data_IF_473932479689
#
_entry.id   IF_473932479689
#
_cell.length_a   1.000
_cell.length_b   1.000
_cell.length_c   1.000
_cell.angle_alpha   90.00
_cell.angle_beta   90.00
_cell.angle_gamma   90.00
#
_symmetry.space_group_name_H-M   'P 1'
#
loop_
_entity.id
_entity.type
_entity.pdbx_description
1 polymer ?
#
# COMPACT_ATOMS: atom_id res chain seq x y z
N UNK A 1 -9.71 -11.10 20.48
CA UNK A 1 -8.49 -10.44 21.55
C UNK A 1 -7.34 -10.24 20.76
N UNK A 2 -6.51 -8.88 21.07
CA UNK A 2 -5.87 -7.94 20.13
C UNK A 2 -4.43 -8.39 20.89
N UNK A 3 -3.49 -9.75 20.20
CA UNK A 3 -2.52 -9.79 21.50
C UNK A 3 -1.25 -9.48 20.90
N UNK A 4 -0.95 -8.07 20.06
CA UNK A 4 0.39 -7.69 19.72
C UNK A 4 -0.18 -6.17 18.77
N UNK A 5 0.37 -5.23 19.12
CA UNK A 5 0.09 -3.93 18.14
C UNK A 5 1.63 -3.40 17.80
N UNK A 6 1.94 -3.01 16.88
CA UNK A 6 3.34 -2.35 16.35
C UNK A 6 2.49 -1.24 15.90
N UNK A 7 3.15 0.69 16.18
CA UNK A 7 2.92 1.86 15.32
C UNK A 7 4.19 1.82 14.64
N UNK A 8 4.07 2.68 13.50
CA UNK A 8 5.33 3.19 12.53
C UNK A 8 4.35 4.73 12.85
N UNK A 9 5.82 5.52 13.21
CA UNK A 9 5.75 7.11 13.30
C UNK A 9 6.82 7.25 12.15
N UNK A 10 5.94 7.76 10.90
CA UNK A 10 6.58 8.31 10.08
C UNK A 10 6.89 10.10 10.10
N UNK A 11 6.77 10.74 11.33
CA UNK A 11 6.69 12.00 11.16
C UNK A 11 7.49 12.61 12.72
N UNK A 12 7.63 11.43 13.90
CA UNK A 12 8.14 11.96 15.06
C UNK A 12 9.15 12.20 15.29
N UNK A 13 10.53 11.73 14.28
CA UNK A 13 11.94 11.62 14.56
C UNK A 13 12.69 12.07 13.45
N UNK A 14 13.93 11.98 13.34
CA UNK A 14 14.83 12.31 12.31
C UNK A 14 14.57 10.94 11.31
N UNK A 15 14.38 10.07 11.49
CA UNK A 15 14.21 8.92 10.36
C UNK A 15 12.75 8.40 10.19
N UNK A 16 12.74 8.21 8.79
CA UNK A 16 11.23 7.94 8.57
C UNK A 16 11.02 6.59 8.58
N UNK A 17 9.87 6.43 9.55
CA UNK A 17 9.73 4.66 10.10
C UNK A 17 8.49 4.46 9.45
N UNK A 18 8.01 3.30 8.76
CA UNK A 18 6.79 2.67 7.76
C UNK A 18 6.44 1.27 8.55
N UNK A 19 5.68 1.26 8.09
CA UNK A 19 4.62 -0.08 8.42
C UNK A 19 6.04 -1.59 7.99
N UNK A 20 6.39 -0.96 6.70
CA UNK A 20 7.37 -2.33 6.35
C UNK A 20 8.59 -2.42 6.98
N UNK A 21 8.91 -1.00 7.68
CA UNK A 21 10.34 -1.23 8.36
C UNK A 21 9.98 -2.58 10.01
N UNK A 22 8.94 -2.06 10.17
CA UNK A 22 8.64 -2.42 11.44
C UNK A 22 7.98 -4.18 11.35
N UNK A 23 7.88 -4.57 9.83
CA UNK A 23 7.92 -6.06 9.40
C UNK A 23 8.90 -6.69 9.08
N UNK A 24 9.45 -6.22 8.45
CA UNK A 24 11.23 -6.79 8.72
C UNK A 24 11.56 -6.58 9.96
N UNK A 25 12.24 -5.84 10.39
CA UNK A 25 12.61 -5.94 12.13
C UNK A 25 11.95 -7.66 12.68
N UNK A 26 10.39 -7.58 12.87
CA UNK A 26 9.65 -8.58 13.50
C UNK A 26 9.40 -9.75 12.24
N UNK A 27 10.15 -9.56 11.37
CA UNK A 27 9.89 -10.82 10.48
C UNK A 27 9.80 -12.11 10.85
N UNK A 28 10.96 -12.34 11.63
CA UNK A 28 11.22 -13.92 11.85
C UNK A 28 9.64 -14.68 13.11
N UNK A 29 8.77 -13.21 13.53
CA UNK A 29 7.97 -13.71 14.57
C UNK A 29 6.66 -13.81 13.29
N UNK A 30 6.76 -12.39 12.26
CA UNK A 30 5.37 -12.92 11.35
C UNK A 30 5.71 -14.08 10.47
N UNK A 31 6.82 -14.39 9.89
CA UNK A 31 6.55 -15.73 9.51
C UNK A 31 6.16 -16.99 10.33
N UNK A 32 6.66 -17.04 11.59
CA UNK A 32 6.29 -18.45 11.93
C UNK A 32 4.71 -18.24 12.31
N UNK A 33 4.09 -17.23 12.58
CA UNK A 33 2.80 -17.27 12.54
C UNK A 33 2.14 -17.24 11.51
N UNK A 34 2.31 -17.10 10.00
CA UNK A 34 2.71 -17.32 8.67
C UNK A 34 2.51 -18.92 8.95
N UNK A 35 3.27 -19.84 9.20
CA UNK A 35 3.28 -21.02 9.50
C UNK A 35 2.30 -21.71 10.32
N UNK A 36 1.88 -21.19 11.25
CA UNK A 36 0.40 -21.53 12.60
C UNK A 36 -0.50 -21.39 11.60
N UNK A 37 -0.88 -20.78 10.23
CA UNK A 37 -2.46 -20.58 9.96
C UNK A 37 -3.25 -19.59 9.86
N UNK A 38 -1.48 -18.21 10.01
CA UNK A 38 -1.76 -16.94 10.42
C UNK A 38 -2.55 -16.47 8.65
N UNK A 39 -3.50 -15.57 9.00
CA UNK A 39 -3.47 -14.32 7.90
C UNK A 39 -3.36 -13.32 7.40
N UNK A 40 -2.92 -12.51 6.83
CA UNK A 40 -2.65 -10.95 6.13
C UNK A 40 -3.72 -10.43 5.85
N UNK A 41 -3.89 -9.08 6.31
CA UNK A 41 -4.78 -8.23 5.67
C UNK A 41 -3.91 -7.08 5.38
N UNK A 42 -4.09 -6.17 4.48
CA UNK A 42 -3.56 -5.30 3.72
C UNK A 42 -4.81 -3.82 3.72
N UNK A 43 -4.61 -2.82 4.58
CA UNK A 43 -5.85 -2.13 3.78
C UNK A 43 -5.33 -0.47 4.13
N UNK A 44 -5.75 0.10 3.25
CA UNK A 44 -5.21 1.75 3.30
C UNK A 44 -5.47 2.52 1.78
N UNK A 45 -5.21 3.65 1.96
CA UNK A 45 -5.34 4.74 0.52
C UNK A 45 -4.06 4.64 -0.37
N UNK A 46 -4.39 4.21 -1.08
CA UNK A 46 -3.43 4.09 -2.50
C UNK A 46 -2.64 5.37 -2.72
N UNK A 47 -3.30 6.09 -2.84
CA UNK A 47 -3.08 7.41 -2.87
C UNK A 47 -2.62 8.15 -1.80
N UNK A 48 -2.60 7.92 -0.67
CA UNK A 48 -1.92 9.04 -0.11
C UNK A 48 -1.04 7.76 0.78
N UNK A 49 -0.88 7.11 1.15
CA UNK A 49 0.03 5.95 1.05
C UNK A 49 0.65 5.41 -0.16
N UNK A 50 1.85 6.07 -0.15
CA UNK A 50 2.32 6.06 -1.36
C UNK A 50 2.27 4.70 -2.05
N UNK A 51 2.15 4.83 -2.94
CA UNK A 51 2.32 3.29 -3.82
C UNK A 51 3.18 2.39 -3.44
N UNK A 52 4.56 3.12 -3.08
CA UNK A 52 5.66 2.39 -2.51
C UNK A 52 5.50 2.00 -1.15
N UNK A 53 4.52 1.97 -0.48
CA UNK A 53 4.24 1.47 0.57
C UNK A 53 3.33 0.34 0.36
N UNK A 54 2.26 -0.22 -0.26
CA UNK A 54 2.03 -1.31 -0.58
C UNK A 54 2.77 -2.32 -1.58
N UNK A 55 3.56 -1.70 -2.58
CA UNK A 55 4.57 -2.39 -2.95
C UNK A 55 5.33 -2.65 -1.91
N UNK A 56 6.04 -1.57 -1.19
CA UNK A 56 7.29 -1.89 0.28
C UNK A 56 6.77 -3.17 0.94
N UNK A 57 5.77 -2.89 1.02
CA UNK A 57 5.06 -4.28 2.52
C UNK A 57 4.70 -5.31 1.86
N UNK A 58 4.42 -5.73 0.55
CA UNK A 58 4.53 -6.57 -0.46
C UNK A 58 5.82 -7.32 -0.69
N UNK A 59 6.88 -6.34 -1.11
CA UNK A 59 7.93 -6.42 -1.11
C UNK A 59 9.33 -6.85 0.15
N UNK A 60 8.58 -6.48 1.01
CA UNK A 60 8.86 -7.21 2.27
C UNK A 60 8.94 -7.98 3.17
N UNK A 61 7.46 -8.27 2.50
CA UNK A 61 6.54 -10.14 2.78
C UNK A 61 7.64 -11.23 2.02
N UNK A 62 7.87 -10.57 0.83
CA UNK A 62 8.65 -12.00 -0.08
C UNK A 62 9.83 -11.66 0.71
N UNK A 63 10.49 -10.91 1.14
CA UNK A 63 11.79 -10.88 1.60
C UNK A 63 11.75 -11.28 3.15
N UNK A 64 10.65 -11.55 4.09
CA UNK A 64 10.74 -12.03 5.28
C UNK A 64 10.82 -13.66 5.00
N UNK A 65 9.62 -14.39 3.70
CA UNK A 65 8.88 -15.64 3.30
C UNK A 65 10.82 -15.91 3.22
N UNK A 66 11.27 -15.24 1.90
CA UNK A 66 12.30 -15.79 1.59
C UNK A 66 13.66 -16.16 2.66
N UNK A 67 14.05 -15.21 3.52
CA UNK A 67 14.93 -15.47 4.74
C UNK A 67 14.32 -16.30 5.64
N UNK A 68 13.49 -16.16 6.19
CA UNK A 68 13.06 -16.89 7.41
C UNK A 68 12.22 -18.48 6.61
N UNK A 69 11.96 -18.85 5.45
CA UNK A 69 11.55 -19.84 4.92
C UNK A 69 12.71 -20.80 4.45
N UNK A 70 14.07 -19.95 4.20
CA UNK A 70 14.80 -20.98 3.40
C UNK A 70 14.52 -20.58 2.13
N UNK A 71 14.14 -20.09 1.60
CA UNK A 71 13.07 -20.13 -0.15
C UNK A 71 14.00 -19.48 -0.80
N UNK A 72 13.67 -19.84 -2.13
CA UNK A 72 14.07 -18.98 -3.45
C UNK A 72 13.20 -17.49 -3.48
N UNK A 73 13.67 -16.85 -4.20
CA UNK A 73 12.82 -15.60 -4.72
C UNK A 73 11.43 -16.22 -5.32
N UNK A 74 11.63 -16.90 -6.35
CA UNK A 74 10.36 -17.26 -6.82
C UNK A 74 9.63 -18.68 -5.67
N UNK A 75 10.54 -18.73 -4.78
CA UNK A 75 9.53 -19.92 -4.07
C UNK A 75 8.85 -19.33 -3.28
N UNK A 76 9.33 -17.84 -2.67
CA UNK A 76 8.69 -17.19 -1.59
C UNK A 76 7.44 -16.03 -2.69
N UNK A 77 7.93 -16.14 -3.52
CA UNK A 77 6.31 -15.22 -4.69
C UNK A 77 5.73 -16.60 -4.40
N UNK A 78 5.91 -17.87 -5.14
CA UNK A 78 4.31 -19.13 -5.16
C UNK A 78 4.20 -19.57 -3.93
N UNK A 79 4.73 -18.82 -2.67
CA UNK A 79 4.44 -18.83 -1.15
C UNK A 79 3.27 -18.18 -1.03
N UNK A 80 3.88 -16.73 -1.55
CA UNK A 80 2.40 -15.71 -1.07
C UNK A 80 1.47 -16.15 -1.83
N UNK A 81 1.57 -16.61 -2.95
CA UNK A 81 0.39 -17.11 -4.19
C UNK A 81 -0.48 -18.19 -3.68
N UNK A 82 0.23 -19.16 -2.96
CA UNK A 82 -0.46 -19.74 -2.27
C UNK A 82 -1.42 -19.44 -0.81
N UNK A 83 -1.08 -18.33 -0.47
CA UNK A 83 -1.42 -17.66 0.68
C UNK A 83 -3.07 -17.09 0.08
N UNK A 84 -2.48 -16.59 -0.83
CA UNK A 84 -3.45 -15.36 -1.47
C UNK A 84 -5.11 -16.30 -1.72
N UNK A 85 -4.42 -17.74 -2.67
CA UNK A 85 -5.46 -18.74 -2.77
C UNK A 85 -6.30 -19.34 -1.90
N UNK A 86 -5.53 -19.48 -0.55
CA UNK A 86 -6.38 -20.03 0.53
C UNK A 86 -6.82 -18.67 1.38
N UNK A 87 -7.18 -17.54 0.67
CA UNK A 87 -7.91 -16.20 1.49
C UNK A 87 -7.08 -15.99 2.41
N UNK A 88 -6.02 -16.35 2.83
CA UNK A 88 -4.90 -15.52 3.66
C UNK A 88 -4.33 -14.71 3.47
N UNK A 89 -4.05 -14.46 2.45
CA UNK A 89 -3.28 -12.97 2.39
C UNK A 89 -4.12 -11.84 1.40
N UNK A 90 -4.68 -11.10 1.62
CA UNK A 90 -6.27 -9.99 1.34
C UNK A 90 -5.68 -8.49 0.84
N UNK A 91 -5.59 -8.01 0.34
CA UNK A 91 -5.62 -6.38 0.00
C UNK A 91 -6.25 -5.62 -0.17
N UNK A 92 -7.08 -4.67 0.62
CA UNK A 92 -8.39 -3.77 0.37
C UNK A 92 -7.63 -2.28 0.43
N UNK A 93 -7.15 -2.33 -0.90
CA UNK A 93 -6.52 -0.54 -0.87
C UNK A 93 -7.10 0.35 -1.99
N UNK A 94 -7.74 1.31 -1.45
CA UNK A 94 -8.94 1.94 -2.22
C UNK A 94 -7.78 3.00 -2.55
N UNK A 95 -8.53 3.27 -4.22
CA UNK A 95 -7.70 4.57 -4.96
C UNK A 95 -8.55 5.67 -5.04
N UNK A 96 -8.52 7.11 -4.43
CA UNK A 96 -9.77 7.64 -4.74
C UNK A 96 -10.28 7.46 -6.04
N UNK A 97 -11.14 7.83 -6.38
CA UNK A 97 -11.77 8.04 -7.79
C UNK A 97 -11.01 9.17 -8.14
N UNK A 98 -10.61 9.32 -8.99
CA UNK A 98 -9.82 10.31 -10.42
C UNK A 98 -11.32 11.46 -10.44
N UNK A 99 -10.73 12.76 -8.86
CA UNK A 99 -11.32 13.41 -9.03
C UNK A 99 -12.09 14.32 -9.81
N UNK A 100 -13.54 14.19 -9.88
CA UNK A 100 -14.26 14.46 -11.25
C UNK A 100 -13.59 16.28 -11.38
N UNK A 101 -12.63 16.81 -12.26
CA UNK A 101 -12.17 18.07 -12.34
C UNK A 101 -13.33 18.75 -13.41
N UNK A 102 -14.12 19.71 -12.96
CA UNK A 102 -14.82 20.54 -13.81
C UNK A 102 -13.98 21.09 -14.49
N UNK A 103 -14.28 20.91 -15.49
CA UNK A 103 -13.34 22.08 -16.76
C UNK A 103 -13.00 22.95 -16.03
N UNK A 104 -11.92 23.30 -15.98
CA UNK A 104 -11.30 24.70 -15.79
C UNK A 104 -11.87 25.89 -16.82
N UNK A 105 -13.26 26.70 -16.25
CA UNK A 105 -13.44 27.97 -16.87
C UNK A 105 -12.81 29.01 -17.04
N UNK A 106 -11.74 28.33 -18.36
CA UNK A 106 -10.32 29.88 -18.73
C UNK A 106 -11.59 30.54 -19.19
N UNK A 107 -11.65 31.99 -19.15
CA UNK A 107 -11.80 32.82 -20.09
C UNK A 107 -12.97 34.09 -19.99
N UNK A 108 -12.77 35.08 -19.67
CA UNK A 108 -14.27 35.83 -19.61
C UNK A 108 -15.05 36.41 -20.95
N UNK A 109 -16.17 36.72 -20.96
CA UNK A 109 -16.94 36.91 -22.07
C UNK A 109 -16.80 38.41 -21.95
N UNK A 110 -15.64 38.68 -22.71
CA UNK A 110 -15.32 40.32 -23.04
C UNK A 110 -14.34 40.40 -24.54
N UNK A 111 -15.36 39.58 -25.85
CA UNK A 111 -14.96 39.50 -26.75
C UNK A 111 -15.71 39.16 -27.72
N UNK A 112 -17.53 39.37 -27.88
CA UNK A 112 -18.05 39.15 -29.08
C UNK A 112 -19.19 40.73 -29.04
N UNK A 113 -18.66 40.98 -29.55
CA UNK A 113 -19.33 42.37 -29.96
C UNK A 113 -18.24 42.98 -31.16
N UNK A 114 -17.93 43.07 -32.37
CA UNK A 114 -17.55 44.08 -33.38
C UNK A 114 -18.67 45.28 -33.69
N UNK A 115 -18.85 46.42 -33.41
CA UNK A 115 -19.34 47.68 -34.50
C UNK A 115 -20.31 47.78 -34.57
N UNK A 116 -21.39 48.70 -33.68
CA UNK A 116 -22.86 49.07 -34.43
C UNK A 116 -22.95 49.60 -36.09
N UNK A 117 -24.17 49.03 -36.33
CA UNK A 117 -24.69 49.96 -37.29
C UNK A 117 -26.25 49.75 -37.42
N UNK A 118 -26.93 50.56 -36.99
CA UNK A 118 -28.17 50.55 -36.99
C UNK A 118 -29.29 49.86 -37.82
#
# INVERSE_FOLDING_TARGET
>A
MLNRTSLAWSRDGTEKIYVQTLLEQDGAEAFRWLEQGAAIYICGDATRMAADVDVGVERTLLDVIARHGGLSSEEASRYLDRLSSEHRYQRDVYYEPCSFHPPQQTGRPSEIFPDGRR
#
